data_IF_683835346794
#
_entry.id   IF_683835346794
#
_cell.length_a   1.000
_cell.length_b   1.000
_cell.length_c   1.000
_cell.angle_alpha   90.00
_cell.angle_beta   90.00
_cell.angle_gamma   90.00
#
_symmetry.space_group_name_H-M   'P 1'
#
loop_
_entity.id
_entity.type
_entity.pdbx_description
1 polymer ?
#
# COMPACT_ATOMS: atom_id res chain seq x y z
N UNK A 1 64.46 5.03 6.61
CA UNK A 1 64.36 5.53 8.39
C UNK A 1 62.89 6.04 8.29
N UNK A 2 61.68 5.49 9.06
CA UNK A 2 60.71 6.37 9.91
C UNK A 2 59.96 7.34 9.14
N UNK A 3 58.87 7.40 8.80
CA UNK A 3 58.04 7.23 9.08
C UNK A 3 56.91 8.57 9.70
N UNK A 4 55.48 9.23 9.53
CA UNK A 4 54.57 9.54 9.83
C UNK A 4 53.62 10.04 8.77
N UNK A 5 53.38 9.65 7.94
CA UNK A 5 51.14 9.93 8.66
C UNK A 5 50.45 11.22 8.82
N UNK A 6 49.78 11.56 7.37
CA UNK A 6 48.64 12.02 8.04
C UNK A 6 47.28 11.83 6.42
N UNK A 7 46.76 10.64 6.98
CA UNK A 7 45.35 10.32 6.23
C UNK A 7 44.97 11.33 6.12
N UNK A 8 44.49 11.77 5.45
CA UNK A 8 43.07 12.63 5.42
C UNK A 8 41.94 11.79 4.58
N UNK A 9 40.97 11.35 5.54
CA UNK A 9 39.94 10.58 4.72
C UNK A 9 38.60 11.75 4.24
N UNK A 10 38.87 11.76 2.91
CA UNK A 10 37.46 12.52 2.00
C UNK A 10 36.40 11.27 1.86
N UNK A 11 35.59 11.37 2.96
CA UNK A 11 34.33 10.71 3.12
C UNK A 11 33.24 11.58 2.32
N UNK A 12 32.88 10.31 1.27
CA UNK A 12 31.78 10.76 0.06
C UNK A 12 30.53 10.51 1.00
N UNK A 13 30.07 11.82 1.03
CA UNK A 13 29.03 11.83 1.73
C UNK A 13 28.12 11.64 0.73
N UNK A 14 27.43 10.08 0.97
CA UNK A 14 26.01 9.89 0.51
C UNK A 14 25.29 9.82 1.62
N UNK A 15 24.66 10.85 1.58
CA UNK A 15 23.36 11.60 1.94
C UNK A 15 22.13 10.32 1.87
N UNK A 16 22.22 9.63 2.50
CA UNK A 16 20.92 8.78 2.50
C UNK A 16 19.46 9.88 3.01
N UNK A 17 18.57 9.38 1.59
CA UNK A 17 17.69 10.25 1.50
C UNK A 17 17.03 10.31 2.57
N UNK A 18 16.67 11.49 3.38
CA UNK A 18 15.80 11.34 4.96
C UNK A 18 14.45 10.67 4.77
N UNK A 19 14.45 9.85 5.89
CA UNK A 19 13.30 9.52 6.11
C UNK A 19 11.70 9.71 5.63
N UNK A 20 10.99 9.08 4.00
CA UNK A 20 9.84 9.61 3.56
C UNK A 20 9.01 9.39 4.14
N UNK A 21 7.92 9.79 4.94
CA UNK A 21 6.65 9.64 5.29
C UNK A 21 5.91 9.45 4.58
N UNK A 22 5.07 8.04 4.31
CA UNK A 22 3.61 7.60 3.61
C UNK A 22 2.80 7.05 4.54
N UNK A 23 1.62 7.93 3.99
CA UNK A 23 0.36 7.98 4.65
C UNK A 23 -0.54 6.64 3.91
N UNK A 24 -1.18 5.23 4.37
CA UNK A 24 -1.78 4.35 4.20
C UNK A 24 -3.15 4.86 4.88
N UNK A 25 -3.69 4.95 3.63
CA UNK A 25 -5.73 5.12 4.54
C UNK A 25 -6.52 3.92 3.85
N UNK A 26 -6.94 2.97 4.84
CA UNK A 26 -7.93 1.89 4.76
C UNK A 26 -9.31 2.51 4.60
N UNK A 27 -9.90 2.88 3.52
CA UNK A 27 -11.33 3.27 3.33
C UNK A 27 -12.54 2.59 3.70
N UNK A 28 -11.97 1.26 3.30
CA UNK A 28 -13.68 0.32 3.63
C UNK A 28 -12.65 -1.19 3.74
N UNK A 29 -14.12 -1.80 4.20
CA UNK A 29 -13.10 -3.72 4.29
C UNK A 29 -14.26 -4.54 3.88
N UNK A 30 -14.95 -3.96 2.89
CA UNK A 30 -16.35 -4.47 2.18
C UNK A 30 -14.83 -4.77 0.42
N UNK A 31 -15.19 -6.41 -0.11
CA UNK A 31 -14.21 -6.16 -1.29
C UNK A 31 -15.09 -7.51 -1.74
N UNK A 32 -14.91 -7.10 -3.14
CA UNK A 32 -15.54 -8.07 -4.16
C UNK A 32 -14.89 -9.40 -4.11
N UNK A 33 -13.71 -9.71 -3.52
CA UNK A 33 -12.65 -11.00 -3.29
C UNK A 33 -12.74 -11.58 -1.55
N UNK A 34 -12.13 -12.79 -1.56
CA UNK A 34 -12.05 -13.02 -0.38
C UNK A 34 -11.02 -13.72 -0.14
N UNK A 35 -9.88 -12.87 -0.58
CA UNK A 35 -8.40 -13.19 -0.82
C UNK A 35 -7.98 -14.47 0.30
N UNK A 36 -7.47 -15.84 0.52
CA UNK A 36 -7.02 -16.50 1.49
C UNK A 36 -5.94 -16.04 2.45
N UNK A 37 -5.30 -15.08 1.66
CA UNK A 37 -3.83 -14.82 2.50
C UNK A 37 -4.25 -12.79 3.43
N UNK A 38 -5.70 -12.62 2.70
CA UNK A 38 -5.89 -10.74 2.95
C UNK A 38 -5.44 -10.62 4.25
N UNK A 39 -4.50 -9.21 4.40
CA UNK A 39 -3.80 -8.73 5.36
C UNK A 39 -5.23 -8.30 6.22
N UNK A 40 -6.23 -7.63 5.51
CA UNK A 40 -7.09 -6.24 5.95
C UNK A 40 -8.37 -7.64 6.54
N UNK A 41 -8.15 -8.88 6.72
CA UNK A 41 -9.04 -9.39 6.48
C UNK A 41 -10.84 -8.94 5.66
N UNK A 42 -10.69 -8.53 4.75
CA UNK A 42 -11.46 -8.09 3.79
C UNK A 42 -12.25 -9.09 3.41
N UNK A 43 -13.92 -9.07 2.86
CA UNK A 43 -14.36 -10.19 2.32
C UNK A 43 -16.27 -9.20 1.60
N UNK A 44 -16.65 -9.91 0.97
CA UNK A 44 -17.61 -9.40 0.14
C UNK A 44 -18.91 -9.38 1.59
N UNK A 45 -18.60 -9.83 2.86
CA UNK A 45 -19.30 -9.91 4.03
C UNK A 45 -19.22 -9.17 5.06
N UNK A 46 -17.49 -8.45 4.78
CA UNK A 46 -17.07 -7.76 5.95
C UNK A 46 -18.00 -6.43 6.22
N UNK A 47 -18.48 -5.99 7.49
CA UNK A 47 -18.73 -4.94 8.02
C UNK A 47 -17.82 -3.32 7.01
N UNK A 48 -18.81 -2.81 6.03
CA UNK A 48 -18.06 -1.63 5.16
C UNK A 48 -16.96 -1.15 5.58
N UNK A 49 -17.38 -0.68 7.01
CA UNK A 49 -16.17 0.48 7.74
C UNK A 49 -16.23 1.42 6.74
N UNK A 50 -16.85 2.12 6.35
CA UNK A 50 -16.17 3.20 4.83
C UNK A 50 -15.35 4.34 6.61
N UNK A 51 -14.18 5.00 6.00
CA UNK A 51 -13.68 6.21 6.48
C UNK A 51 -14.52 7.20 6.25
N UNK A 52 -15.20 7.47 5.23
CA UNK A 52 -16.08 8.56 5.22
C UNK A 52 -15.42 9.62 4.23
N UNK A 53 -15.73 10.59 3.36
CA UNK A 53 -14.89 11.32 2.80
C UNK A 53 -14.59 12.42 3.70
N UNK A 54 -14.95 13.27 4.41
CA UNK A 54 -14.63 14.61 5.47
C UNK A 54 -13.07 13.72 6.07
N UNK A 55 -13.13 12.74 6.52
CA UNK A 55 -11.70 12.16 7.61
C UNK A 55 -10.91 12.24 6.28
N UNK A 56 -11.31 11.31 4.94
CA UNK A 56 -10.04 10.88 4.03
C UNK A 56 -9.41 12.93 3.82
N UNK A 57 -10.02 13.56 3.64
CA UNK A 57 -9.75 14.72 3.17
C UNK A 57 -9.00 15.74 4.40
N UNK A 58 -9.24 15.48 4.96
CA UNK A 58 -8.56 15.94 6.36
C UNK A 58 -7.34 15.29 6.58
N UNK A 59 -7.06 13.81 6.24
CA UNK A 59 -6.09 13.13 6.51
C UNK A 59 -4.90 13.26 5.34
N UNK A 60 -5.60 13.81 4.56
CA UNK A 60 -4.60 14.06 3.06
C UNK A 60 -3.96 15.82 3.63
N UNK A 61 -5.10 16.20 3.69
CA UNK A 61 -4.50 17.69 4.41
C UNK A 61 -3.25 17.55 5.95
N UNK A 62 -3.78 17.01 6.73
CA UNK A 62 -2.54 17.23 7.70
C UNK A 62 -1.24 16.18 7.29
N UNK A 63 -0.87 15.02 6.14
CA UNK A 63 -0.71 14.47 5.56
C UNK A 63 0.63 15.79 4.65
N UNK A 64 -0.35 16.51 4.20
CA UNK A 64 0.94 17.51 3.36
C UNK A 64 1.14 18.42 4.32
N UNK A 65 0.75 18.68 5.17
CA UNK A 65 0.71 19.90 6.30
C UNK A 65 2.16 19.18 6.84
N UNK A 66 2.66 17.67 7.18
CA UNK A 66 3.25 17.13 7.99
C UNK A 66 4.76 16.71 7.22
N UNK A 67 4.01 16.96 5.51
CA UNK A 67 5.43 16.77 4.82
C UNK A 67 5.91 15.12 4.18
N UNK A 68 4.55 14.16 4.50
CA UNK A 68 4.47 13.19 3.82
C UNK A 68 4.82 13.06 2.05
N UNK A 69 5.15 12.52 1.73
CA UNK A 69 5.50 12.17 -0.01
C UNK A 69 4.35 11.24 -0.40
N UNK A 70 4.11 10.64 -0.07
CA UNK A 70 2.82 9.90 -0.83
C UNK A 70 1.82 9.40 0.08
N UNK A 71 0.43 9.44 -0.38
CA UNK A 71 -0.62 8.64 0.16
C UNK A 71 -1.55 7.88 -0.84
N UNK A 72 -1.95 6.70 -0.08
CA UNK A 72 -2.13 5.13 -0.29
C UNK A 72 -3.53 4.74 0.08
N UNK A 73 -4.25 5.06 -0.65
CA UNK A 73 -5.75 4.63 -0.70
C UNK A 73 -5.77 3.35 -0.92
N UNK A 74 -5.98 2.54 0.31
CA UNK A 74 -6.34 0.76 0.45
C UNK A 74 -7.79 0.46 1.02
N UNK A 75 -7.89 -0.86 1.27
CA UNK A 75 -8.82 -1.15 1.69
C UNK A 75 -9.95 -1.88 1.06
N UNK A 76 -10.52 -2.86 1.65
CA UNK A 76 -11.61 -3.55 1.05
C UNK A 76 -11.41 -3.70 -0.42
N UNK A 77 -12.53 -3.45 -1.29
CA UNK A 77 -12.37 -2.65 -2.58
C UNK A 77 -12.45 -1.38 -2.55
N UNK A 78 -11.43 -0.18 -3.01
CA UNK A 78 -11.72 1.17 -3.29
C UNK A 78 -12.44 1.46 -3.55
N UNK A 79 -13.13 1.12 -5.28
CA UNK A 79 -13.50 1.60 -5.96
C UNK A 79 -15.03 0.17 -5.45
N UNK A 80 -15.38 -0.09 -4.53
CA UNK A 80 -17.23 -0.38 -4.45
C UNK A 80 -17.38 1.42 -3.74
N UNK A 81 -16.61 1.91 -2.89
CA UNK A 81 -17.29 3.35 -2.51
C UNK A 81 -17.37 4.13 -4.06
N UNK A 82 -18.61 5.12 -3.26
CA UNK A 82 -19.16 6.39 -3.96
C UNK A 82 -17.88 7.71 -4.29
N UNK A 83 -17.42 7.86 -2.81
CA UNK A 83 -16.83 8.66 -2.73
C UNK A 83 -15.47 8.72 -2.65
N UNK A 84 -14.73 7.99 -3.49
CA UNK A 84 -13.22 6.79 -3.47
C UNK A 84 -12.88 8.28 -5.01
N UNK A 85 -13.32 8.64 -5.94
CA UNK A 85 -13.70 9.65 -6.76
C UNK A 85 -12.94 10.62 -6.71
N UNK A 86 -13.66 11.40 -5.48
CA UNK A 86 -13.83 12.29 -4.78
C UNK A 86 -12.21 12.64 -3.95
N UNK A 87 -11.90 11.58 -3.37
CA UNK A 87 -10.43 11.22 -2.41
C UNK A 87 -9.10 11.36 -3.33
N UNK A 88 -9.50 10.22 -4.16
CA UNK A 88 -8.39 10.74 -5.28
C UNK A 88 -8.39 11.73 -5.95
N UNK A 89 -9.32 12.42 -6.62
CA UNK A 89 -9.69 13.56 -7.13
C UNK A 89 -8.57 15.08 -6.13
N UNK A 90 -8.78 15.03 -4.75
CA UNK A 90 -8.56 15.75 -3.37
C UNK A 90 -6.93 15.30 -3.45
N UNK A 91 -7.00 14.41 -3.25
CA UNK A 91 -5.48 13.75 -2.84
C UNK A 91 -4.67 14.04 -3.79
N UNK A 92 -4.59 13.45 -5.03
CA UNK A 92 -3.76 13.37 -6.32
C UNK A 92 -3.37 14.76 -6.84
N UNK A 93 -4.31 15.90 -6.22
CA UNK A 93 -3.83 17.36 -6.87
C UNK A 93 -3.15 18.70 -5.83
N UNK A 94 -2.88 17.49 -4.62
CA UNK A 94 -2.00 18.27 -3.47
C UNK A 94 -0.46 17.13 -3.00
N UNK A 95 -0.58 15.99 -3.22
CA UNK A 95 0.36 14.75 -3.28
C UNK A 95 0.67 13.30 -3.91
N UNK A 96 1.61 13.20 -4.54
CA UNK A 96 1.52 11.70 -5.13
C UNK A 96 0.55 10.68 -4.04
N UNK A 97 -0.46 10.16 -5.09
CA UNK A 97 -1.50 9.11 -4.71
C UNK A 97 -1.30 8.25 -5.43
N UNK A 98 -1.07 6.69 -4.81
CA UNK A 98 -1.19 5.73 -5.17
C UNK A 98 -2.66 5.31 -4.53
N UNK A 99 -3.46 4.47 -5.94
CA UNK A 99 -5.39 3.42 -4.91
C UNK A 99 -4.46 1.72 -5.59
N UNK A 100 -4.67 1.25 -4.55
CA UNK A 100 -4.71 -0.27 -4.49
C UNK A 100 -5.58 -0.66 -5.08
N UNK A 101 -6.16 -1.63 -6.25
CA UNK A 101 -7.44 -2.32 -6.41
C UNK A 101 -6.89 -3.49 -6.82
N UNK A 102 -8.09 -4.41 -6.90
CA UNK A 102 -8.21 -5.77 -7.50
C UNK A 102 -8.35 -5.36 -9.05
N UNK A 103 -8.62 -4.35 -10.10
CA UNK A 103 -8.79 -3.68 -10.98
C UNK A 103 -10.50 -4.30 -11.56
N UNK A 104 -11.00 -5.37 -10.96
CA UNK A 104 -12.63 -6.38 -11.69
C UNK A 104 -13.63 -5.21 -11.91
N UNK A 105 -13.30 -4.23 -10.63
CA UNK A 105 -14.78 -3.17 -10.54
C UNK A 105 -14.78 -2.15 -12.08
N UNK A 106 -12.87 -1.68 -12.35
CA UNK A 106 -12.85 -0.83 -13.40
C UNK A 106 -13.43 -0.51 -14.54
N UNK A 107 -14.37 -0.90 -14.91
CA UNK A 107 -15.42 -0.76 -16.11
C UNK A 107 -16.42 0.02 -16.95
N UNK A 108 -16.68 0.22 -17.28
CA UNK A 108 -18.44 0.62 -17.49
C UNK A 108 -18.42 1.97 -16.66
N UNK A 109 -19.47 2.77 -16.20
CA UNK A 109 -19.26 3.35 -15.31
C UNK A 109 -18.78 3.88 -14.16
N UNK A 110 -17.69 2.97 -14.00
CA UNK A 110 -16.57 3.17 -12.88
C UNK A 110 -15.41 3.40 -13.50
N UNK A 111 -14.82 3.31 -14.47
CA UNK A 111 -13.66 3.62 -15.53
C UNK A 111 -14.46 5.09 -16.26
N UNK A 112 -15.96 5.48 -16.50
CA UNK A 112 -16.26 6.54 -16.53
C UNK A 112 -16.08 7.62 -15.24
N UNK A 113 -16.05 7.17 -14.55
CA UNK A 113 -16.05 8.14 -13.16
C UNK A 113 -14.46 8.55 -13.08
N UNK A 114 -13.94 7.35 -13.32
CA UNK A 114 -11.94 7.52 -12.91
C UNK A 114 -11.62 8.47 -13.83
N UNK A 115 -11.70 8.31 -15.26
CA UNK A 115 -11.22 9.18 -16.47
C UNK A 115 -10.98 10.42 -16.19
N UNK A 116 -11.94 11.28 -15.24
CA UNK A 116 -11.91 12.40 -15.80
C UNK A 116 -10.91 13.13 -14.45
N UNK A 117 -10.62 12.42 -13.64
CA UNK A 117 -9.61 12.12 -12.71
C UNK A 117 -8.10 11.60 -12.86
N UNK A 118 -8.20 10.61 -13.58
CA UNK A 118 -6.55 9.87 -13.80
C UNK A 118 -6.00 10.55 -15.11
N UNK A 119 -6.66 10.34 -16.12
CA UNK A 119 -6.15 11.25 -17.73
C UNK A 119 -5.61 11.89 -17.76
N UNK A 120 -3.96 12.02 -17.67
CA UNK A 120 -3.36 13.11 -17.83
C UNK A 120 -2.65 13.46 -16.60
N UNK A 121 -2.90 12.51 -15.33
CA UNK A 121 -2.67 13.15 -14.12
C UNK A 121 -1.78 12.20 -13.91
N UNK A 122 -0.40 12.56 -13.54
CA UNK A 122 0.85 11.69 -13.15
C UNK A 122 0.89 11.64 -11.61
N UNK A 123 0.06 11.99 -11.16
CA UNK A 123 0.53 12.14 -9.71
C UNK A 123 -0.99 10.79 -8.95
N UNK A 124 -1.39 10.54 -9.91
CA UNK A 124 -2.45 9.42 -9.38
C UNK A 124 -2.27 7.85 -9.94
N UNK A 125 -1.78 7.18 -9.29
CA UNK A 125 -1.10 5.88 -9.63
C UNK A 125 -2.36 4.54 -9.43
N UNK A 126 -2.79 4.09 -10.33
CA UNK A 126 -3.85 3.27 -10.27
C UNK A 126 -2.13 1.79 -10.23
N UNK A 127 -2.47 1.31 -8.81
CA UNK A 127 -1.78 -0.13 -8.12
C UNK A 127 -2.52 -1.26 -8.42
N UNK A 128 -2.66 -1.90 -9.24
CA UNK A 128 -3.15 -3.21 -9.41
C UNK A 128 -2.53 -4.57 -8.70
N UNK A 129 -3.94 -5.19 -8.17
CA UNK A 129 -3.11 -6.00 -7.24
C UNK A 129 -3.12 -7.60 -8.41
N UNK A 130 -1.85 -8.58 -9.08
CA UNK A 130 -1.84 -9.37 -9.76
C UNK A 130 -0.50 -10.43 -9.16
N UNK A 131 -0.96 -11.79 -8.45
CA UNK A 131 -0.35 -12.34 -8.22
C UNK A 131 0.02 -13.32 -9.20
N UNK A 132 0.46 -13.22 -10.63
CA UNK A 132 0.48 -14.20 -11.27
C UNK A 132 0.36 -14.10 -12.97
N UNK A 133 1.53 -14.65 -13.93
CA UNK A 133 1.30 -14.43 -15.34
C UNK A 133 0.25 -15.34 -15.90
N UNK A 134 -0.35 -16.04 -14.99
CA UNK A 134 -1.06 -17.58 -15.76
C UNK A 134 -2.57 -17.28 -14.28
N UNK A 135 -3.85 -17.80 -15.14
CA UNK A 135 -4.64 -17.98 -13.96
C UNK A 135 -4.56 -18.56 -12.58
N UNK A 136 -3.31 -19.89 -13.11
CA UNK A 136 -3.85 -21.18 -12.14
C UNK A 136 -2.85 -20.22 -10.89
N UNK A 137 -1.80 -19.55 -10.99
CA UNK A 137 -1.21 -18.67 -9.80
C UNK A 137 -2.04 -17.63 -9.08
N UNK A 138 -2.70 -17.07 -10.19
CA UNK A 138 -3.39 -15.70 -8.95
C UNK A 138 -4.74 -16.28 -8.54
N UNK A 139 -5.58 -16.84 -9.01
CA UNK A 139 -6.62 -17.47 -9.04
C UNK A 139 -6.56 -18.25 -7.42
N UNK A 140 -5.56 -19.21 -7.38
CA UNK A 140 -5.25 -19.93 -5.96
C UNK A 140 -5.56 -19.13 -4.82
N UNK A 141 -5.09 -18.23 -4.99
CA UNK A 141 -5.31 -17.44 -3.52
C UNK A 141 -7.02 -15.93 -3.65
N UNK A 142 -6.95 -15.21 -4.76
CA UNK A 142 -7.50 -15.14 -5.12
C UNK A 142 -8.89 -15.11 -5.19
N UNK A 143 -9.30 -16.37 -5.87
CA UNK A 143 -10.80 -17.05 -6.32
C UNK A 143 -10.71 -16.89 -7.88
N UNK A 144 -11.34 -17.86 -8.27
CA UNK A 144 -11.35 -19.11 -10.00
C UNK A 144 -11.38 -17.22 -10.72
N UNK A 145 -11.39 -17.04 -11.85
CA UNK A 145 -11.76 -16.27 -12.40
C UNK A 145 -11.49 -14.70 -12.24
N UNK A 146 -10.73 -14.59 -11.47
CA UNK A 146 -10.16 -13.29 -10.71
C UNK A 146 -9.29 -12.58 -11.96
N UNK A 147 -8.07 -13.74 -12.04
CA UNK A 147 -6.88 -13.60 -12.78
C UNK A 147 -7.67 -12.65 -14.21
N UNK A 148 -8.18 -13.87 -14.89
CA UNK A 148 -9.34 -12.84 -16.39
C UNK A 148 -9.48 -11.81 -16.51
N UNK A 149 -10.29 -11.58 -15.10
CA UNK A 149 -10.86 -10.44 -14.89
C UNK A 149 -10.25 -9.17 -14.97
N UNK A 150 -8.93 -9.12 -13.52
CA UNK A 150 -8.52 -8.38 -13.42
C UNK A 150 -7.19 -7.50 -14.90
N UNK A 151 -7.10 -8.69 -15.87
CA UNK A 151 -6.53 -8.92 -16.86
C UNK A 151 -7.02 -7.86 -17.74
N UNK A 152 -8.32 -8.62 -18.18
CA UNK A 152 -9.18 -7.16 -19.21
C UNK A 152 -9.44 -6.09 -19.00
N UNK A 153 -9.32 -5.99 -17.56
CA UNK A 153 -9.46 -4.35 -16.58
C UNK A 153 -8.11 -3.55 -16.92
N UNK A 154 -7.02 -4.44 -16.67
CA UNK A 154 -5.92 -4.07 -16.77
C UNK A 154 -5.80 -3.32 -18.42
N UNK A 155 -6.29 -4.24 -19.70
CA UNK A 155 -6.24 -3.92 -21.03
C UNK A 155 -7.11 -2.47 -20.94
N UNK A 156 -8.53 -2.46 -20.23
CA UNK A 156 -9.30 -1.44 -20.63
C UNK A 156 -9.02 -0.03 -20.11
N UNK A 157 -8.00 0.06 -18.62
CA UNK A 157 -7.70 0.76 -18.50
C UNK A 157 -6.40 1.78 -19.14
N UNK A 158 -5.15 0.35 -19.65
CA UNK A 158 -4.38 1.33 -20.73
C UNK A 158 -4.77 1.74 -22.09
N UNK A 159 -6.16 0.80 -22.66
CA UNK A 159 -6.60 1.29 -23.81
C UNK A 159 -7.16 2.54 -23.28
N UNK A 160 -7.58 3.38 -22.32
CA UNK A 160 -8.23 4.61 -22.10
C UNK A 160 -7.23 5.33 -21.93
N UNK A 161 -6.18 5.07 -21.58
CA UNK A 161 -4.77 6.02 -21.48
C UNK A 161 -4.09 6.20 -19.92
N UNK A 162 -4.82 5.06 -19.51
CA UNK A 162 -4.36 5.42 -17.98
C UNK A 162 -2.87 4.11 -17.35
N UNK A 163 -2.05 4.77 -16.95
CA UNK A 163 -0.94 4.07 -16.69
C UNK A 163 -1.41 3.19 -15.49
N UNK A 164 -0.61 1.96 -15.36
CA UNK A 164 -1.28 0.96 -14.49
C UNK A 164 0.26 0.33 -13.80
N UNK A 165 -0.02 0.63 -12.43
CA UNK A 165 1.49 -0.22 -11.48
C UNK A 165 0.89 -1.36 -11.07
N UNK A 166 1.92 -2.54 -11.21
CA UNK A 166 1.73 -3.75 -10.93
C UNK A 166 2.24 -3.99 -9.43
N UNK A 167 1.03 -4.85 -8.76
CA UNK A 167 1.90 -5.29 -7.31
C UNK A 167 1.72 -7.01 -6.93
N UNK A 168 2.50 -7.17 -6.47
CA UNK A 168 2.79 -8.67 -6.54
C UNK A 168 3.04 -9.09 -5.23
N UNK A 169 1.90 -10.20 -4.68
CA UNK A 169 2.52 -11.14 -3.21
C UNK A 169 2.56 -12.19 -4.23
N UNK A 170 4.25 -12.15 -3.73
CA UNK A 170 4.64 -13.96 -3.73
C UNK A 170 3.91 -14.50 -2.57
N UNK A 171 3.51 -15.80 -3.02
CA UNK A 171 3.20 -16.49 -3.00
C UNK A 171 3.39 -18.01 -2.64
N UNK A 172 3.46 -18.86 -2.09
CA UNK A 172 4.06 -20.51 -2.22
C UNK A 172 3.47 -20.93 -3.69
N UNK A 173 2.51 -20.91 -4.33
CA UNK A 173 2.21 -20.95 -5.63
C UNK A 173 2.60 -20.62 -6.67
N UNK A 174 3.77 -19.38 -6.50
CA UNK A 174 3.83 -18.26 -7.96
C UNK A 174 5.41 -18.19 -7.23
N UNK A 175 5.80 -18.26 -6.06
CA UNK A 175 7.47 -18.35 -5.88
C UNK A 175 8.14 -18.56 -6.92
N UNK A 176 8.19 -20.12 -7.13
CA UNK A 176 8.81 -20.76 -8.36
C UNK A 176 8.72 -20.01 -9.98
N UNK A 177 8.17 -19.36 -10.05
CA UNK A 177 7.05 -19.04 -11.13
C UNK A 177 7.22 -17.46 -11.39
N UNK A 178 7.90 -16.55 -10.88
CA UNK A 178 7.86 -15.23 -10.78
C UNK A 178 8.55 -14.86 -12.09
N UNK A 179 9.00 -15.27 -12.78
CA UNK A 179 9.93 -15.12 -13.62
C UNK A 179 8.46 -15.16 -15.07
N UNK A 180 7.83 -15.70 -15.00
CA UNK A 180 6.60 -15.37 -15.67
C UNK A 180 5.52 -14.43 -15.08
N UNK A 181 5.25 -13.88 -13.77
CA UNK A 181 4.88 -12.88 -13.80
C UNK A 181 5.55 -11.68 -14.36
N UNK A 182 6.81 -11.37 -14.33
CA UNK A 182 7.63 -10.75 -14.96
C UNK A 182 7.68 -10.50 -16.41
N UNK A 183 7.26 -11.90 -17.18
CA UNK A 183 7.26 -11.62 -18.52
C UNK A 183 5.37 -11.51 -18.86
N UNK A 184 4.63 -11.08 -18.07
CA UNK A 184 3.59 -11.30 -18.45
C UNK A 184 3.31 -9.61 -18.23
N UNK A 185 3.92 -9.31 -17.31
CA UNK A 185 4.10 -7.45 -17.42
C UNK A 185 4.50 -7.03 -18.40
N UNK A 186 6.01 -7.15 -18.57
CA UNK A 186 6.09 -6.77 -20.12
C UNK A 186 5.62 -6.81 -21.45
N UNK A 187 4.41 -7.96 -21.46
CA UNK A 187 4.09 -8.32 -22.58
C UNK A 187 2.87 -7.39 -22.52
N UNK A 188 2.54 -6.06 -21.48
CA UNK A 188 1.63 -5.67 -21.39
C UNK A 188 1.86 -4.04 -21.11
N UNK A 189 3.49 -4.40 -21.90
CA UNK A 189 4.17 -2.89 -21.63
C UNK A 189 4.22 -1.92 -20.46
N UNK A 190 4.45 -3.11 -19.71
CA UNK A 190 4.15 -2.28 -18.60
C UNK A 190 5.81 -2.24 -17.49
N UNK A 191 6.71 -1.51 -17.50
CA UNK A 191 7.93 -1.19 -17.24
C UNK A 191 8.24 -1.70 -15.88
N UNK A 192 9.58 -2.26 -15.26
CA UNK A 192 10.01 -2.85 -14.42
C UNK A 192 9.89 -2.19 -13.34
N UNK A 193 10.19 -0.93 -13.20
CA UNK A 193 9.74 0.11 -12.43
C UNK A 193 8.37 0.16 -11.85
N UNK A 194 7.53 -0.14 -12.63
CA UNK A 194 6.35 -0.05 -12.25
C UNK A 194 5.91 -1.81 -11.87
N UNK A 195 6.48 -2.27 -11.68
CA UNK A 195 5.92 -3.83 -11.03
C UNK A 195 7.18 -3.73 -9.86
N UNK A 196 5.81 -4.09 -8.43
CA UNK A 196 6.55 -4.42 -7.35
C UNK A 196 6.46 -5.61 -6.55
N UNK A 197 7.28 -6.82 -6.27
CA UNK A 197 6.67 -7.89 -5.57
C UNK A 197 7.29 -8.10 -4.24
N UNK A 198 5.84 -8.10 -3.27
CA UNK A 198 6.19 -8.30 -1.94
C UNK A 198 6.18 -9.82 -1.30
N UNK A 199 6.53 -10.02 -0.43
CA UNK A 199 6.55 -11.40 0.42
C UNK A 199 5.25 -11.49 0.82
N UNK A 200 4.86 -12.76 0.61
CA UNK A 200 3.57 -13.00 1.28
C UNK A 200 3.95 -12.51 3.29
N UNK A 201 2.84 -11.77 3.82
CA UNK A 201 3.10 -11.74 5.54
C UNK A 201 2.40 -12.70 6.43
N UNK A 202 2.69 -13.12 7.09
CA UNK A 202 2.21 -14.32 7.83
C UNK A 202 0.79 -12.92 9.12
N UNK A 203 0.07 -12.24 8.59
CA UNK A 203 -0.81 -11.57 8.94
C UNK A 203 -2.64 -11.91 8.30
N UNK A 204 -3.56 -11.27 8.93
CA UNK A 204 -4.63 -11.50 8.24
C UNK A 204 -5.56 -13.14 8.46
N UNK A 205 -6.25 -13.11 7.20
CA UNK A 205 -5.63 -14.38 6.87
C UNK A 205 -5.10 -15.44 6.48
N UNK A 206 -3.92 -15.33 6.40
CA UNK A 206 -2.66 -16.12 6.21
C UNK A 206 -2.13 -16.82 7.62
N UNK A 207 -1.69 -17.95 7.31
CA UNK A 207 -1.00 -18.68 8.52
C UNK A 207 0.16 -19.08 8.17
N UNK A 208 0.95 -18.59 6.79
CA UNK A 208 2.04 -18.73 6.05
C UNK A 208 2.59 -17.47 5.89
N UNK A 209 4.07 -17.03 5.77
CA UNK A 209 4.74 -15.57 5.23
C UNK A 209 5.31 -15.49 6.00
N UNK A 210 6.21 -14.38 6.29
CA UNK A 210 6.80 -14.01 7.06
C UNK A 210 6.10 -13.07 8.02
N UNK A 211 7.26 -13.62 9.33
CA UNK A 211 6.61 -12.43 10.69
C UNK A 211 6.97 -11.76 10.69
N UNK A 212 5.96 -10.41 10.82
CA UNK A 212 6.25 -8.91 10.65
C UNK A 212 6.20 -8.65 12.03
N UNK A 213 6.78 -7.71 12.68
CA UNK A 213 6.51 -6.20 13.75
C UNK A 213 7.21 -5.48 13.73
N UNK A 214 7.14 -4.53 14.05
CA UNK A 214 7.32 -3.03 14.34
C UNK A 214 8.91 -3.42 14.19
N UNK A 215 9.67 -3.67 15.02
CA UNK A 215 11.04 -3.82 14.85
C UNK A 215 11.93 -4.62 13.25
N UNK A 216 10.52 -5.51 12.70
CA UNK A 216 11.33 -5.93 11.09
C UNK A 216 10.65 -4.91 10.43
N UNK A 217 9.67 -4.02 10.42
CA UNK A 217 9.51 -3.42 9.41
C UNK A 217 9.20 -1.44 9.49
N UNK A 218 10.06 -0.88 8.64
CA UNK A 218 10.03 0.73 8.52
C UNK A 218 8.59 0.78 8.66
N UNK A 219 8.56 2.17 9.26
CA UNK A 219 6.74 2.91 9.76
C UNK A 219 6.36 3.15 8.38
N UNK A 220 5.33 2.99 7.98
CA UNK A 220 4.26 3.49 6.82
C UNK A 220 2.88 3.73 7.78
N UNK A 221 2.67 5.06 8.23
CA UNK A 221 1.64 5.47 8.60
C UNK A 221 0.36 5.11 8.39
N UNK A 222 -0.21 4.03 9.06
CA UNK A 222 -1.46 3.67 8.47
C UNK A 222 -2.72 4.07 9.71
N UNK A 223 -3.67 4.57 8.49
CA UNK A 223 -5.07 5.11 9.17
C UNK A 223 -6.01 4.21 9.08
N UNK A 224 -7.25 4.19 9.91
CA UNK A 224 -8.66 3.32 9.71
C UNK A 224 -9.74 4.32 10.09
N UNK A 225 -10.31 3.55 10.83
CA UNK A 225 -11.62 3.61 11.97
C UNK A 225 -11.26 3.84 13.41
N UNK A 226 -10.48 2.76 13.45
CA UNK A 226 -9.53 2.60 15.06
C UNK A 226 -9.01 3.46 15.11
N UNK A 227 -8.25 3.71 14.72
CA UNK A 227 -7.07 5.05 15.03
C UNK A 227 -6.06 4.79 13.69
N UNK A 228 -4.92 5.09 14.27
CA UNK A 228 -3.88 4.98 13.70
C UNK A 228 -2.50 4.10 13.73
N UNK A 229 -1.80 2.80 12.95
CA UNK A 229 -0.79 1.93 13.00
C UNK A 229 0.68 2.22 12.19
N UNK A 230 1.31 1.39 12.63
CA UNK A 230 2.30 1.12 12.29
C UNK A 230 2.89 1.11 10.54
N UNK A 231 2.27 0.51 9.96
CA UNK A 231 2.21 -0.22 9.02
C UNK A 231 0.85 -0.63 8.27
N UNK A 232 0.92 -0.74 6.89
CA UNK A 232 -0.57 -1.25 6.12
C UNK A 232 -0.64 -3.07 6.09
N UNK A 233 0.29 -3.53 6.91
CA UNK A 233 0.63 -4.77 6.38
C UNK A 233 -0.85 -5.01 7.92
N UNK A 234 -0.92 -4.62 8.77
CA UNK A 234 -1.53 -5.20 10.00
C UNK A 234 -2.50 -4.16 10.69
N UNK A 235 -3.92 -4.09 10.78
CA UNK A 235 -3.87 -3.18 11.74
C UNK A 235 -4.75 -3.65 13.34
N UNK A 236 -3.89 -4.59 13.60
CA UNK A 236 -4.35 -5.28 15.07
C UNK A 236 -3.37 -4.55 15.93
N UNK A 237 -3.57 -4.85 16.87
CA UNK A 237 -3.77 -3.98 18.18
C UNK A 237 -2.31 -3.58 18.58
N UNK A 238 -1.66 -4.85 18.00
CA UNK A 238 0.14 -5.00 18.18
C UNK A 238 0.85 -4.28 16.90
N UNK A 239 0.51 -3.26 16.46
CA UNK A 239 0.48 -2.58 15.41
C UNK A 239 -0.15 -0.64 15.45
N UNK A 240 -0.82 -1.13 16.61
CA UNK A 240 -1.82 0.12 16.63
C UNK A 240 -0.56 1.16 17.60
N UNK A 241 -1.09 2.32 16.59
CA UNK A 241 0.25 3.58 17.33
C UNK A 241 -0.39 4.32 18.22
N UNK A 242 -1.89 4.67 17.46
CA UNK A 242 -3.08 5.75 18.16
C UNK A 242 -4.14 5.28 18.55
N UNK A 243 -5.10 5.27 19.08
CA UNK A 243 -6.48 5.08 19.18
C UNK A 243 -7.36 6.13 18.44
N UNK A 244 -6.49 7.04 17.52
CA UNK A 244 -7.50 8.50 17.34
C UNK A 244 -6.81 8.35 15.91
N UNK A 245 -7.50 9.22 14.89
CA UNK A 245 -7.26 9.16 13.74
C UNK A 245 -5.99 10.27 13.46
N UNK A 246 -6.58 10.97 14.55
CA UNK A 246 -6.54 12.86 14.62
C UNK A 246 -5.68 13.21 15.60
N UNK A 247 -5.19 14.38 16.10
CA UNK A 247 -4.15 14.64 14.25
C UNK A 247 -3.60 13.65 14.60
N UNK A 248 -3.05 13.71 13.28
CA UNK A 248 -2.29 12.56 12.18
C UNK A 248 -0.09 13.00 13.25
N UNK A 249 -0.33 14.52 13.23
CA UNK A 249 1.35 14.20 13.87
C UNK A 249 1.22 13.71 15.44
N UNK A 250 0.69 12.96 16.49
CA UNK A 250 0.29 12.72 17.28
C UNK A 250 0.62 11.33 17.45
N UNK A 251 0.72 10.78 16.09
CA UNK A 251 0.58 9.18 15.50
C UNK A 251 2.54 8.95 15.18
N UNK A 252 2.51 10.35 14.29
CA UNK A 252 4.28 10.60 13.92
C UNK A 252 4.56 10.58 15.27
N UNK A 253 4.98 11.70 15.92
CA UNK A 253 5.55 11.83 17.36
C UNK A 253 5.53 10.45 17.85
N UNK A 254 4.61 9.34 18.47
CA UNK A 254 4.61 8.39 19.25
C UNK A 254 5.26 7.20 17.96
N UNK A 255 5.26 7.21 16.61
CA UNK A 255 6.07 5.82 15.97
C UNK A 255 7.66 6.77 16.29
N UNK A 256 8.32 8.05 16.29
CA UNK A 256 9.28 8.81 16.22
C UNK A 256 9.77 7.87 17.39
N UNK A 257 9.69 8.49 18.42
CA UNK A 257 9.93 7.68 20.09
C UNK A 257 10.33 6.37 19.58
N UNK A 258 9.21 5.80 19.34
CA UNK A 258 8.93 4.17 19.58
C UNK A 258 10.27 3.64 18.27
N UNK A 259 10.46 4.43 17.31
CA UNK A 259 11.67 4.31 16.78
C UNK A 259 13.43 4.33 17.29
N UNK A 260 13.40 5.22 17.82
CA UNK A 260 14.54 5.50 18.83
C UNK A 260 14.33 4.41 20.22
N UNK A 261 13.33 3.84 20.88
CA UNK A 261 13.48 2.83 21.54
C UNK A 261 13.75 1.42 21.08
N UNK A 262 13.03 1.23 19.74
CA UNK A 262 13.50 -0.28 19.03
C UNK A 262 15.26 0.00 19.22
N UNK A 263 15.84 1.26 18.13
CA UNK A 263 17.06 1.47 17.64
C UNK A 263 18.01 1.17 19.34
N UNK A 264 17.87 1.57 20.51
CA UNK A 264 18.35 1.06 21.69
C UNK A 264 17.99 0.35 22.12
N UNK A 265 17.02 -0.41 21.97
CA UNK A 265 16.95 -1.78 22.76
C UNK A 265 17.00 -3.39 21.72
N UNK A 266 17.00 -3.06 20.75
CA UNK A 266 16.35 -4.18 19.44
C UNK A 266 15.33 -4.73 19.27
N UNK A 267 14.27 -4.46 20.63
CA UNK A 267 12.97 -4.62 20.69
C UNK A 267 11.96 -3.95 20.47
N UNK A 268 10.57 -4.73 19.70
CA UNK A 268 9.35 -3.63 19.80
C UNK A 268 8.83 -4.28 20.83
N UNK A 269 8.00 -3.09 22.03
CA UNK A 269 7.08 -3.17 22.96
C UNK A 269 5.80 -2.74 22.13
N UNK A 270 4.86 -3.23 22.81
CA UNK A 270 3.45 -2.72 22.83
C UNK A 270 3.27 -1.35 22.94
N UNK A 271 2.52 -0.35 22.59
CA UNK A 271 2.05 0.90 22.83
C UNK A 271 1.09 0.81 24.13
N UNK A 272 1.42 1.40 25.03
CA UNK A 272 0.16 1.60 25.83
C UNK A 272 -0.39 2.89 25.81
N UNK A 273 -1.49 3.51 25.50
CA UNK A 273 -2.32 4.73 25.40
C UNK A 273 -2.93 4.32 26.75
N UNK A 274 -2.45 5.89 27.69
CA UNK A 274 -3.05 6.33 28.75
C UNK A 274 -4.48 7.13 28.24
#
# INVERSE_FOLDING_TARGET
MNAQESATNGTNGHCQPAFQWKLWIYTNYDCNLRCSYCVAKSSPNAPRRAIGLNNALRLVDEAVALGFSEVFFTGGEPFILKDIYEMLAYSSARVRTSVLTNAMLLNGKRLEQLLPIARGNDDLILQVSLDGGVPEHHDAYRGKGSWQKTVDNIKTLQASGLKVRLSTTETPVNSDHLDKVCEFHRSLGIPESDHFIRPLAKRGYSKEGLDLDMSNLLPEVTVNLDGAFWHPLSTDADMQVSKSMFPLSTAVDRILVQMEAIASTGRSSLMTFT
#
